data_IF_412927926355
#
_entry.id   IF_412927926355
#
_cell.length_a   1.000
_cell.length_b   1.000
_cell.length_c   1.000
_cell.angle_alpha   90.00
_cell.angle_beta   90.00
_cell.angle_gamma   90.00
#
_symmetry.space_group_name_H-M   'P 1'
#
loop_
_entity.id
_entity.type
_entity.pdbx_description
1 polymer ?
#
# COMPACT_ATOMS: atom_id res chain seq x y z
N UNK A 1 -11.68 -9.55 -8.25
CA UNK A 1 -11.00 -10.58 -7.04
C UNK A 1 -10.86 -8.92 -5.93
N UNK A 2 -11.88 -9.52 -4.81
CA UNK A 2 -12.27 -8.75 -4.17
C UNK A 2 -11.54 -9.66 -2.66
N UNK A 3 -10.50 -9.14 -1.95
CA UNK A 3 -9.76 -9.96 -0.55
C UNK A 3 -10.91 -10.13 0.32
N UNK A 4 -10.93 -11.11 0.91
CA UNK A 4 -12.18 -11.03 2.00
C UNK A 4 -11.51 -10.27 2.68
N UNK A 5 -13.00 -9.30 3.29
CA UNK A 5 -13.07 -7.74 4.11
C UNK A 5 -12.57 -8.95 5.46
N UNK A 6 -11.56 -8.22 5.92
CA UNK A 6 -11.09 -8.04 7.14
C UNK A 6 -11.92 -7.31 8.58
N UNK A 7 -12.63 -7.51 9.24
CA UNK A 7 -13.08 -6.83 10.25
C UNK A 7 -12.68 -5.79 10.90
N UNK A 8 -11.02 -6.51 11.34
CA UNK A 8 -10.00 -5.90 11.90
C UNK A 8 -8.86 -5.21 10.96
N UNK A 9 -8.99 -5.58 9.80
CA UNK A 9 -8.12 -5.12 8.49
C UNK A 9 -8.25 -3.22 8.83
N UNK A 10 -7.31 -2.69 8.64
CA UNK A 10 -6.85 -1.14 8.39
C UNK A 10 -7.43 -1.02 6.70
N UNK A 11 -8.56 -0.66 6.43
CA UNK A 11 -9.10 -1.14 5.46
C UNK A 11 -9.77 0.52 4.78
N UNK A 12 -9.80 1.11 3.36
CA UNK A 12 -10.95 2.43 3.40
C UNK A 12 -11.59 1.85 2.01
N UNK A 13 -12.46 2.15 1.63
CA UNK A 13 -13.12 2.58 0.10
C UNK A 13 -12.16 4.05 0.06
N UNK A 14 -12.01 4.08 -1.21
CA UNK A 14 -12.42 5.18 -1.99
C UNK A 14 -12.46 5.54 -3.24
N UNK A 15 -12.68 6.89 -3.86
CA UNK A 15 -13.40 7.17 -4.70
C UNK A 15 -12.13 6.84 -6.30
N UNK A 16 -11.34 7.33 -6.13
CA UNK A 16 -9.99 7.49 -7.33
C UNK A 16 -8.67 6.95 -7.17
N UNK A 17 -8.27 7.07 -5.83
CA UNK A 17 -7.12 6.33 -5.56
C UNK A 17 -7.25 4.79 -5.81
N UNK A 18 -5.60 4.27 -6.45
CA UNK A 18 -5.90 3.11 -6.95
C UNK A 18 -5.49 2.20 -5.71
N UNK A 19 -6.32 0.98 -6.04
CA UNK A 19 -6.40 -0.13 -4.68
C UNK A 19 -4.75 -0.28 -4.60
N UNK A 20 -4.92 -1.00 -3.07
CA UNK A 20 -3.51 -1.12 -2.98
C UNK A 20 -3.08 0.13 -2.38
N UNK A 21 -3.03 1.17 -2.49
CA UNK A 21 -2.86 2.65 -2.11
C UNK A 21 -2.97 2.37 -0.78
N UNK A 22 -1.47 2.76 0.39
CA UNK A 22 -1.76 2.85 1.59
C UNK A 22 -2.06 4.55 1.85
N UNK A 23 -2.94 5.34 2.86
CA UNK A 23 -3.03 6.42 2.69
C UNK A 23 -3.51 6.77 4.73
N UNK A 24 -2.54 7.67 4.82
CA UNK A 24 -2.64 7.88 6.06
C UNK A 24 -4.09 8.85 6.72
N UNK A 25 -4.75 8.05 7.24
CA UNK A 25 -6.26 9.19 7.98
C UNK A 25 -5.90 9.85 8.75
N UNK A 26 -5.82 11.28 9.08
CA UNK A 26 -5.68 11.85 10.29
C UNK A 26 -6.81 12.50 10.90
N UNK A 27 -7.39 12.04 11.89
CA UNK A 27 -8.36 12.86 12.57
C UNK A 27 -8.43 14.06 13.40
N UNK A 28 -8.98 15.11 12.87
CA UNK A 28 -9.42 16.84 13.09
C UNK A 28 -9.36 16.87 14.57
N UNK A 29 -10.79 15.60 15.05
CA UNK A 29 -11.21 15.44 16.06
C UNK A 29 -10.70 15.45 17.38
N UNK A 30 -9.69 14.56 17.34
CA UNK A 30 -8.52 14.18 18.59
C UNK A 30 -7.10 13.83 18.20
N UNK A 31 -6.76 14.33 17.06
CA UNK A 31 -5.05 13.98 16.57
C UNK A 31 -4.90 13.03 15.86
N UNK A 32 -5.94 11.73 16.03
CA UNK A 32 -5.20 10.60 16.12
C UNK A 32 -4.66 9.91 14.35
N UNK A 33 -4.21 8.93 14.72
CA UNK A 33 -4.02 8.83 12.84
C UNK A 33 -4.36 7.32 12.70
N UNK A 34 -4.22 7.24 11.25
CA UNK A 34 -4.42 5.54 11.17
C UNK A 34 -3.90 5.40 9.65
N UNK A 35 -3.38 4.15 9.40
CA UNK A 35 -3.37 4.26 8.32
C UNK A 35 -3.92 2.61 7.43
N UNK A 36 -4.43 3.08 6.50
CA UNK A 36 -4.97 2.14 5.97
C UNK A 36 -4.73 1.90 4.42
N UNK A 37 -5.21 0.96 4.31
CA UNK A 37 -4.98 0.13 2.02
C UNK A 37 -6.49 0.59 1.64
N UNK A 38 -6.48 1.38 0.70
CA UNK A 38 -7.29 1.17 -0.02
C UNK A 38 -8.01 -0.26 -0.84
N UNK A 39 -9.10 -1.03 -1.04
CA UNK A 39 -9.46 -1.97 -0.80
C UNK A 39 -10.69 -1.87 -1.63
N UNK A 40 -11.23 -0.63 -1.78
CA UNK A 40 -13.13 -0.64 -2.24
C UNK A 40 -13.14 0.72 -2.65
N UNK A 41 -14.14 0.70 -3.41
CA UNK A 41 -15.00 1.86 -4.08
C UNK A 41 -15.78 3.04 -3.54
N UNK A 42 -15.81 4.25 -3.31
CA UNK A 42 -16.89 4.56 -2.95
C UNK A 42 -15.87 5.98 -1.79
N UNK A 43 -16.99 6.62 -0.93
CA UNK A 43 -17.86 6.92 -1.19
C UNK A 43 -18.61 7.54 -2.06
N UNK A 44 -20.16 6.93 -2.62
CA UNK A 44 -20.32 7.44 -3.80
C UNK A 44 -21.13 8.74 -3.62
N UNK A 45 -21.74 9.61 -2.35
CA UNK A 45 -22.14 10.84 -1.64
C UNK A 45 -20.92 11.82 -1.98
N UNK A 46 -21.17 12.87 -2.06
CA UNK A 46 -20.35 14.09 -2.54
C UNK A 46 -19.36 14.83 -0.87
N UNK A 47 -20.03 14.49 -0.30
CA UNK A 47 -20.03 14.95 1.42
C UNK A 47 -18.85 14.22 2.05
N UNK A 48 -18.31 13.12 1.29
CA UNK A 48 -17.55 11.99 2.19
C UNK A 48 -16.32 11.81 1.00
N UNK A 49 -15.50 11.68 1.99
CA UNK A 49 -14.08 11.59 0.88
C UNK A 49 -12.92 10.42 0.94
N UNK A 50 -14.03 9.42 2.03
CA UNK A 50 -13.13 8.26 2.72
C UNK A 50 -14.50 7.91 3.63
N UNK A 51 -14.35 6.18 3.26
CA UNK A 51 -15.10 5.40 4.20
C UNK A 51 -13.82 4.39 4.79
N UNK A 52 -14.04 4.41 6.22
CA UNK A 52 -12.56 3.47 6.77
C UNK A 52 -13.68 1.70 7.30
N UNK A 53 -12.68 0.88 7.79
CA UNK A 53 -13.25 0.20 8.33
C UNK A 53 -13.53 0.11 9.64
N UNK A 54 -14.29 -0.74 10.61
CA UNK A 54 -14.62 -0.31 12.19
C UNK A 54 -13.66 -0.36 12.71
N UNK A 55 -12.45 -1.27 12.27
CA UNK A 55 -10.94 -1.31 13.17
C UNK A 55 -10.39 0.13 13.28
N UNK A 56 -10.46 0.25 11.61
CA UNK A 56 -9.79 2.00 11.79
C UNK A 56 -10.64 2.95 12.34
N UNK A 57 -11.82 3.05 12.08
CA UNK A 57 -12.56 3.75 13.11
C UNK A 57 -12.74 3.83 14.35
N UNK A 58 -12.27 2.59 14.84
CA UNK A 58 -11.89 2.09 16.48
C UNK A 58 -10.56 2.76 16.70
N UNK A 59 -9.36 2.59 16.20
CA UNK A 59 -8.06 3.20 16.08
C UNK A 59 -8.37 4.16 16.29
N UNK A 60 -8.60 5.21 15.22
CA UNK A 60 -8.81 6.99 15.42
C UNK A 60 -9.96 7.12 16.52
N UNK A 61 -10.48 6.78 16.92
CA UNK A 61 -11.52 6.94 18.07
C UNK A 61 -12.48 7.61 17.61
N UNK A 62 -13.08 7.11 16.70
CA UNK A 62 -14.54 8.06 16.21
C UNK A 62 -15.64 7.54 16.28
N UNK A 63 -15.31 6.01 16.48
CA UNK A 63 -16.88 5.17 17.07
C UNK A 63 -17.75 6.49 17.28
N UNK A 64 -18.95 6.15 16.82
CA UNK A 64 -20.22 6.42 17.42
C UNK A 64 -20.12 7.85 17.35
N UNK A 65 -19.00 8.65 16.37
CA UNK A 65 -18.95 10.16 16.20
C UNK A 65 -19.53 10.09 14.84
N UNK A 66 -20.04 9.37 14.22
CA UNK A 66 -20.66 9.72 12.41
C UNK A 66 -19.58 9.77 11.85
N UNK A 67 -19.95 10.88 11.08
CA UNK A 67 -19.34 11.66 9.75
C UNK A 67 -18.19 12.42 10.39
N UNK A 68 -16.63 12.79 9.82
CA UNK A 68 -16.26 13.63 10.97
C UNK A 68 -14.95 14.42 9.84
N UNK A 69 -14.59 15.42 9.57
CA UNK A 69 -12.93 15.88 8.98
C UNK A 69 -12.15 15.18 9.20
N UNK A 70 -11.34 14.82 8.30
CA UNK A 70 -10.28 14.02 8.05
C UNK A 70 -8.86 14.84 7.18
N UNK A 71 -8.04 14.63 7.42
CA UNK A 71 -6.72 14.99 6.30
C UNK A 71 -6.48 13.81 6.02
N UNK A 72 -6.76 13.75 4.67
CA UNK A 72 -5.72 12.57 3.88
C UNK A 72 -3.91 12.61 3.42
N UNK A 73 -3.25 11.86 4.22
CA UNK A 73 -2.30 11.67 3.63
C UNK A 73 -1.57 10.80 3.06
N UNK A 74 -1.81 11.12 1.31
CA UNK A 74 -0.94 9.49 0.72
C UNK A 74 0.65 9.84 0.45
N UNK A 75 0.91 9.17 0.72
CA UNK A 75 2.38 8.77 0.53
C UNK A 75 2.70 8.95 -0.87
N UNK A 76 3.88 9.41 -1.19
CA UNK A 76 4.84 9.03 -2.73
C UNK A 76 4.93 7.79 -2.46
N UNK A 77 4.37 7.17 -3.32
CA UNK A 77 4.44 5.69 -4.05
C UNK A 77 5.82 5.52 -3.89
N UNK A 78 7.03 4.99 -3.56
CA UNK A 78 8.39 4.26 -3.31
C UNK A 78 8.53 3.37 -4.11
N UNK A 79 9.15 3.96 -5.84
CA UNK A 79 9.23 3.02 -6.88
C UNK A 79 9.78 1.93 -6.50
N UNK A 80 9.08 0.62 -6.71
CA UNK A 80 9.35 -0.71 -6.63
C UNK A 80 10.21 -0.57 -7.46
N UNK A 81 11.74 -0.75 -6.82
CA UNK A 81 12.84 -1.49 -7.25
C UNK A 81 12.97 -2.16 -7.83
N UNK A 82 12.56 -2.67 -9.80
CA UNK A 82 12.36 -3.51 -10.44
C UNK A 82 13.59 -4.23 -10.28
N UNK A 83 13.82 -5.37 -9.78
CA UNK A 83 14.95 -6.43 -9.89
C UNK A 83 15.54 -6.61 -11.16
N UNK A 84 16.59 -5.94 -11.62
CA UNK A 84 17.36 -6.09 -12.92
C UNK A 84 17.26 -7.75 -13.01
N UNK A 85 17.08 -8.11 -14.19
CA UNK A 85 17.57 -9.63 -14.31
C UNK A 85 18.92 -10.04 -14.27
N UNK A 86 19.09 -11.02 -13.68
CA UNK A 86 21.01 -11.21 -13.08
C UNK A 86 21.77 -10.91 -14.60
N UNK A 87 23.04 -10.72 -14.45
CA UNK A 87 23.71 -10.96 -15.51
C UNK A 87 23.84 -12.42 -15.82
N UNK A 88 23.51 -12.86 -16.86
CA UNK A 88 24.00 -13.66 -17.79
C UNK A 88 25.36 -14.49 -17.16
N UNK A 89 25.09 -15.43 -16.15
CA UNK A 89 27.01 -16.55 -16.18
C UNK A 89 27.60 -16.48 -17.65
N UNK A 90 28.40 -16.00 -18.19
CA UNK A 90 29.27 -15.96 -19.22
C UNK A 90 29.60 -17.65 -18.88
N UNK A 91 30.13 -18.98 -19.68
CA UNK A 91 30.55 -19.94 -19.37
C UNK A 91 32.24 -19.76 -19.19
N UNK A 92 32.52 -20.67 -18.19
CA UNK A 92 33.83 -21.10 -18.32
C UNK A 92 33.84 -21.92 -19.51
N UNK A 93 34.80 -21.18 -20.67
CA UNK A 93 35.41 -21.91 -21.68
C UNK A 93 36.92 -21.32 -21.75
N UNK A 94 37.55 -22.14 -21.02
CA UNK A 94 39.11 -21.47 -21.71
C UNK A 94 39.85 -22.75 -21.41
N UNK A 95 40.03 -23.82 -22.84
CA UNK A 95 41.45 -23.90 -23.43
C UNK A 95 42.28 -24.65 -23.23
N UNK A 96 42.45 -26.62 -23.30
CA UNK A 96 43.97 -26.93 -23.36
C UNK A 96 44.95 -26.30 -23.98
N UNK A 97 46.04 -26.20 -23.54
CA UNK A 97 47.33 -26.32 -24.35
C UNK A 97 48.07 -26.92 -24.00
N UNK A 98 48.58 -28.06 -25.21
CA UNK A 98 49.60 -28.34 -24.83
C UNK A 98 51.15 -28.06 -24.72
N UNK A 99 52.17 -29.12 -24.68
CA UNK A 99 53.58 -28.86 -24.83
C UNK A 99 54.21 -27.72 -24.90
N UNK A 100 55.41 -27.84 -24.35
CA UNK A 100 56.73 -28.52 -24.40
C UNK A 100 57.80 -27.94 -23.72
N UNK A 101 59.37 -28.67 -23.76
CA UNK A 101 60.24 -28.75 -22.63
C UNK A 101 60.78 -28.53 -21.85
N UNK A 102 61.67 -29.00 -21.19
CA UNK A 102 62.89 -29.52 -21.84
C UNK A 102 63.63 -31.45 -21.41
#
# INVERSE_FOLDING_TARGET
SGERFDMRGFTAAHRTLPFGTWVRVHSLVNGREVDVRITDRGPFIRSRVIDVSRGAAEALGMLGLGFKEVVLLVPESTPVLVELPSPLVKGRGVVRRGSRAW
#
